data_IF_345427709287
#
_entry.id   IF_345427709287
#
_cell.length_a   1.000
_cell.length_b   1.000
_cell.length_c   1.000
_cell.angle_alpha   90.00
_cell.angle_beta   90.00
_cell.angle_gamma   90.00
#
_symmetry.space_group_name_H-M   'P 1'
#
loop_
_entity.id
_entity.type
_entity.pdbx_description
1 polymer ?
#
# COMPACT_ATOMS: atom_id res chain seq x y z
N UNK A 1 59.50 85.80 21.37
CA UNK A 1 60.32 85.04 21.92
C UNK A 1 61.33 84.75 20.64
N UNK A 2 61.76 85.61 19.69
CA UNK A 2 63.35 86.04 20.13
C UNK A 2 64.23 84.99 20.97
N UNK A 3 64.37 84.58 19.67
CA UNK A 3 65.58 82.99 20.01
C UNK A 3 67.27 83.62 18.96
N UNK A 4 67.87 84.29 19.96
CA UNK A 4 69.14 84.74 19.32
C UNK A 4 69.94 83.65 18.37
N UNK A 5 70.35 84.46 17.28
CA UNK A 5 71.17 83.68 16.32
C UNK A 5 72.68 85.01 17.03
N UNK A 6 73.92 84.19 17.59
CA UNK A 6 75.22 84.68 17.71
C UNK A 6 75.83 84.70 16.26
N UNK A 7 76.41 85.99 16.02
CA UNK A 7 77.35 86.52 14.86
C UNK A 7 78.48 86.48 15.54
N UNK A 8 79.39 85.04 15.35
CA UNK A 8 80.57 85.00 15.35
C UNK A 8 81.55 85.63 13.60
N UNK A 9 82.20 86.76 13.90
CA UNK A 9 82.68 87.89 13.20
C UNK A 9 84.51 87.47 13.06
N UNK A 10 84.25 86.30 12.29
CA UNK A 10 86.49 85.49 12.27
C UNK A 10 86.23 86.16 10.98
N UNK A 11 87.47 86.94 11.07
CA UNK A 11 88.59 87.66 9.96
C UNK A 11 88.81 86.37 8.94
N UNK A 12 88.08 85.47 7.61
CA UNK A 12 88.42 84.98 7.15
C UNK A 12 88.48 85.19 5.62
N UNK A 13 89.68 84.94 4.85
CA UNK A 13 90.18 85.05 3.27
C UNK A 13 89.12 85.13 2.56
N UNK A 14 88.60 86.10 2.29
CA UNK A 14 87.43 86.95 1.08
C UNK A 14 87.05 86.21 0.27
N UNK A 15 87.93 85.40 -0.38
CA UNK A 15 87.81 84.71 -1.65
C UNK A 15 87.51 83.33 -1.90
N UNK A 16 87.99 82.52 -0.66
CA UNK A 16 87.65 81.34 -0.63
C UNK A 16 86.39 81.07 0.31
N UNK A 17 85.76 82.03 0.99
CA UNK A 17 84.50 81.78 1.62
C UNK A 17 83.05 82.38 1.34
N UNK A 18 83.67 83.15 -0.02
CA UNK A 18 82.29 83.22 -1.11
C UNK A 18 82.16 82.49 -1.70
N UNK A 19 83.34 81.46 -1.91
CA UNK A 19 82.90 80.23 -3.04
C UNK A 19 82.57 79.09 -2.97
N UNK A 20 82.28 79.29 -1.30
CA UNK A 20 82.27 77.48 -0.52
C UNK A 20 80.72 78.32 0.42
N UNK A 21 80.22 79.30 0.23
CA UNK A 21 78.81 79.96 0.79
C UNK A 21 77.79 79.77 -0.61
N UNK A 22 78.51 80.30 -1.86
CA UNK A 22 77.84 79.96 -3.32
C UNK A 22 77.40 78.84 -3.37
N UNK A 23 78.76 77.56 -3.29
CA UNK A 23 78.29 76.27 -3.18
C UNK A 23 77.69 75.35 -2.40
N UNK A 24 77.43 76.21 -0.84
CA UNK A 24 76.54 75.81 0.12
C UNK A 24 74.74 76.04 -0.59
N UNK A 25 74.90 77.53 -0.99
CA UNK A 25 73.76 78.08 -1.52
C UNK A 25 73.37 77.22 -2.80
N UNK A 26 74.00 76.99 -3.73
CA UNK A 26 73.87 76.26 -4.80
C UNK A 26 73.41 74.82 -4.48
N UNK A 27 74.10 74.25 -3.33
CA UNK A 27 73.88 72.82 -2.78
C UNK A 27 72.16 72.99 -2.16
N UNK A 28 72.06 73.98 -1.38
CA UNK A 28 70.25 74.56 -0.57
C UNK A 28 69.46 74.55 -1.83
N UNK A 29 69.64 75.13 -3.14
CA UNK A 29 68.46 75.25 -4.22
C UNK A 29 68.66 74.66 -4.90
N UNK A 30 69.69 73.31 -5.16
CA UNK A 30 69.07 72.23 -5.64
C UNK A 30 68.42 70.95 -4.81
N UNK A 31 68.58 70.96 -3.53
CA UNK A 31 68.15 69.93 -2.54
C UNK A 31 66.34 70.63 -2.53
N UNK A 32 66.38 71.81 -2.41
CA UNK A 32 64.56 72.63 -2.41
C UNK A 32 64.11 72.06 -3.60
N UNK A 33 65.26 72.53 -5.05
CA UNK A 33 64.32 71.93 -5.98
C UNK A 33 63.79 70.72 -6.24
N UNK A 34 64.94 69.93 -5.78
CA UNK A 34 64.63 68.29 -5.93
C UNK A 34 63.18 68.15 -4.78
N UNK A 35 63.62 68.48 -3.87
CA UNK A 35 62.21 68.04 -2.73
C UNK A 35 61.08 68.47 -3.44
N UNK A 36 61.03 69.49 -3.75
CA UNK A 36 59.42 70.23 -4.40
C UNK A 36 59.04 68.89 -5.82
N UNK A 37 60.39 68.85 -6.29
CA UNK A 37 59.92 67.77 -7.49
C UNK A 37 59.24 66.83 -6.93
N UNK A 38 60.02 65.75 -5.80
CA UNK A 38 59.43 64.90 -5.42
C UNK A 38 58.44 64.94 -4.66
N UNK A 39 57.86 66.39 -4.42
CA UNK A 39 56.67 66.63 -3.40
C UNK A 39 55.62 66.56 -4.77
N UNK A 40 55.90 67.22 -5.74
CA UNK A 40 54.51 67.50 -6.86
C UNK A 40 54.62 66.17 -7.37
N UNK A 41 55.49 64.91 -7.63
CA UNK A 41 55.37 64.13 -7.96
C UNK A 41 54.38 63.20 -7.27
N UNK A 42 55.03 63.26 -5.63
CA UNK A 42 53.83 62.34 -4.80
C UNK A 42 52.42 63.42 -4.87
N UNK A 43 52.40 64.62 -5.04
CA UNK A 43 51.13 65.00 -4.77
C UNK A 43 50.42 64.25 -6.31
N UNK A 44 51.05 63.98 -7.26
CA UNK A 44 50.22 63.38 -8.98
C UNK A 44 50.04 62.06 -8.83
N UNK A 45 51.24 61.40 -8.22
CA UNK A 45 50.26 59.75 -7.70
C UNK A 45 49.20 60.07 -6.98
N UNK A 46 49.16 60.76 -5.60
CA UNK A 46 48.60 60.54 -4.53
C UNK A 46 47.06 60.86 -5.53
N UNK A 47 47.05 61.79 -6.22
CA UNK A 47 45.44 62.20 -7.37
C UNK A 47 45.39 61.17 -8.34
N UNK A 48 46.12 60.46 -8.74
CA UNK A 48 46.29 59.42 -9.46
C UNK A 48 45.33 58.35 -8.43
N UNK A 49 45.73 58.24 -7.77
CA UNK A 49 45.10 56.87 -7.10
C UNK A 49 44.47 56.82 -6.10
N UNK A 50 43.47 58.26 -5.52
CA UNK A 50 42.44 58.80 -5.36
C UNK A 50 41.82 58.31 -6.59
N UNK A 51 41.69 59.31 -7.94
CA UNK A 51 40.70 58.98 -8.68
C UNK A 51 40.42 57.26 -9.16
N UNK A 52 41.62 56.36 -9.56
CA UNK A 52 41.39 55.16 -9.24
C UNK A 52 40.79 54.52 -8.24
N UNK A 53 40.72 54.93 -6.79
CA UNK A 53 40.62 54.04 -5.83
C UNK A 53 38.45 54.69 -6.06
N UNK A 54 38.71 55.94 -5.99
CA UNK A 54 36.74 56.95 -6.36
C UNK A 54 36.09 55.98 -7.79
N UNK A 55 37.20 55.66 -8.80
CA UNK A 55 36.64 55.02 -10.23
C UNK A 55 36.02 53.33 -9.27
N UNK A 56 37.34 52.77 -8.77
CA UNK A 56 36.98 51.63 -8.62
C UNK A 56 35.87 51.31 -7.54
N UNK A 57 35.24 52.51 -6.72
CA UNK A 57 34.41 52.52 -5.71
C UNK A 57 32.60 52.88 -6.35
N UNK A 58 32.78 53.34 -7.56
CA UNK A 58 31.74 53.64 -8.18
C UNK A 58 31.53 51.98 -9.26
N UNK A 59 32.36 50.97 -9.32
CA UNK A 59 32.06 50.05 -10.24
C UNK A 59 31.56 49.08 -9.19
N UNK A 60 31.97 49.03 -7.69
CA UNK A 60 31.73 47.49 -6.85
C UNK A 60 30.65 48.25 -6.51
N UNK A 61 29.83 49.73 -6.49
CA UNK A 61 28.73 50.38 -6.08
C UNK A 61 27.47 49.64 -6.85
N UNK A 62 27.69 50.15 -8.51
CA UNK A 62 27.14 49.38 -9.45
C UNK A 62 27.08 47.63 -9.56
N UNK A 63 28.06 47.11 -9.11
CA UNK A 63 27.91 45.47 -9.29
C UNK A 63 27.33 45.00 -8.09
N UNK A 64 26.91 46.02 -6.91
CA UNK A 64 26.17 45.54 -6.00
C UNK A 64 24.64 46.28 -6.30
N UNK A 65 24.21 47.15 -6.84
CA UNK A 65 23.31 47.73 -7.35
C UNK A 65 22.60 46.51 -8.01
N UNK A 66 23.35 46.24 -9.03
CA UNK A 66 23.04 44.81 -10.28
C UNK A 66 22.75 43.50 -9.25
N UNK A 67 23.41 43.15 -8.20
CA UNK A 67 23.02 42.27 -7.01
C UNK A 67 22.30 42.02 -6.63
N UNK A 68 21.36 43.26 -6.35
CA UNK A 68 20.50 43.73 -5.31
C UNK A 68 19.17 43.80 -6.49
N UNK A 69 19.42 43.84 -7.54
CA UNK A 69 18.16 43.48 -8.27
C UNK A 69 17.80 42.19 -8.93
N UNK A 70 19.25 41.31 -9.39
CA UNK A 70 19.19 39.97 -9.07
C UNK A 70 18.42 38.85 -8.14
N UNK A 71 18.76 39.40 -6.72
CA UNK A 71 18.14 39.07 -5.85
C UNK A 71 16.59 38.94 -5.54
N UNK A 72 15.88 40.61 -6.10
CA UNK A 72 14.70 40.68 -6.15
C UNK A 72 14.34 39.73 -7.35
N UNK A 73 14.76 39.72 -8.15
CA UNK A 73 13.96 38.97 -9.53
C UNK A 73 14.13 37.38 -8.79
N UNK A 74 15.27 37.00 -8.53
CA UNK A 74 15.36 35.45 -7.40
C UNK A 74 14.07 35.19 -6.45
N UNK A 75 14.21 35.96 -5.69
CA UNK A 75 12.91 36.35 -4.74
C UNK A 75 11.34 35.96 -5.12
N UNK A 76 11.16 37.01 -5.83
CA UNK A 76 9.69 36.95 -6.86
C UNK A 76 9.65 35.76 -7.67
N UNK A 77 10.68 34.94 -8.59
CA UNK A 77 10.87 34.05 -9.12
C UNK A 77 10.38 32.99 -7.73
N UNK A 78 11.41 32.50 -6.76
CA UNK A 78 10.94 32.08 -5.70
C UNK A 78 9.62 31.79 -5.14
N UNK A 79 8.90 32.70 -4.50
CA UNK A 79 7.65 33.06 -4.49
C UNK A 79 6.56 32.76 -5.49
N UNK A 80 6.66 32.78 -6.74
CA UNK A 80 5.92 32.19 -7.67
C UNK A 80 6.02 31.04 -8.09
N UNK A 81 7.03 30.11 -7.70
CA UNK A 81 7.26 28.74 -8.03
C UNK A 81 6.59 28.06 -6.60
N UNK A 82 6.88 28.68 -5.61
CA UNK A 82 6.12 28.47 -4.08
C UNK A 82 4.35 28.27 -4.99
N UNK A 83 3.67 29.61 -5.05
CA UNK A 83 2.11 29.01 -5.59
C UNK A 83 1.97 28.05 -6.36
N UNK A 84 3.03 28.03 -7.28
CA UNK A 84 2.15 27.13 -8.62
C UNK A 84 2.37 25.72 -7.94
N UNK A 85 3.54 25.44 -6.76
CA UNK A 85 3.73 24.15 -6.09
C UNK A 85 2.70 23.91 -5.56
N UNK A 86 2.17 24.98 -4.59
CA UNK A 86 0.41 24.74 -3.73
C UNK A 86 -0.56 24.55 -4.67
N UNK A 87 -0.81 25.25 -5.77
CA UNK A 87 -1.36 24.85 -6.83
C UNK A 87 -1.61 23.44 -7.31
N UNK A 88 -0.53 23.05 -7.70
CA UNK A 88 -0.25 21.85 -8.37
C UNK A 88 -0.71 20.68 -6.89
N UNK A 89 -0.49 21.07 -5.74
CA UNK A 89 -0.93 19.95 -5.05
C UNK A 89 -2.49 19.71 -4.41
N UNK A 90 -3.01 21.09 -4.65
CA UNK A 90 -4.64 21.11 -4.54
C UNK A 90 -4.70 20.36 -5.28
N UNK A 91 -4.30 20.57 -6.98
CA UNK A 91 -4.93 20.12 -8.19
C UNK A 91 -5.14 18.26 -7.85
N UNK A 92 -3.96 18.02 -7.60
CA UNK A 92 -3.11 16.52 -6.74
C UNK A 92 -4.67 16.23 -6.38
N UNK A 93 -4.35 16.62 -4.75
CA UNK A 93 -5.70 16.32 -3.59
C UNK A 93 -7.21 16.07 -4.84
N UNK A 94 -7.42 17.17 -5.53
CA UNK A 94 -9.22 17.17 -6.05
C UNK A 94 -8.94 16.00 -6.67
N UNK A 95 -8.16 15.33 -7.78
CA UNK A 95 -7.60 14.63 -8.45
C UNK A 95 -7.83 13.23 -7.70
N UNK A 96 -7.37 12.79 -6.76
CA UNK A 96 -7.16 11.87 -6.00
C UNK A 96 -8.35 11.44 -5.22
N UNK A 97 -8.82 12.57 -4.37
CA UNK A 97 -11.28 12.68 -4.26
C UNK A 97 -11.37 12.00 -5.23
N UNK A 98 -11.42 12.75 -6.35
CA UNK A 98 -12.48 12.57 -7.52
C UNK A 98 -12.43 10.69 -8.06
N UNK A 99 -10.88 9.96 -8.26
CA UNK A 99 -10.46 8.81 -8.40
C UNK A 99 -10.84 8.00 -6.87
N UNK A 100 -10.76 8.11 -5.83
CA UNK A 100 -11.19 7.44 -4.93
C UNK A 100 -12.88 7.20 -4.72
N UNK A 101 -13.68 8.45 -5.28
CA UNK A 101 -14.88 8.39 -5.75
C UNK A 101 -15.53 7.33 -6.68
N UNK A 102 -14.93 7.86 -7.50
CA UNK A 102 -14.75 6.59 -8.79
C UNK A 102 -14.54 5.02 -8.65
N UNK A 103 -13.67 4.73 -7.48
CA UNK A 103 -13.19 3.82 -7.20
C UNK A 103 -14.09 2.46 -6.28
N UNK A 104 -14.86 3.48 -5.63
CA UNK A 104 -16.06 3.48 -4.71
C UNK A 104 -17.76 3.28 -5.33
N UNK A 105 -17.89 4.10 -6.27
CA UNK A 105 -18.71 3.53 -7.04
C UNK A 105 -18.85 2.27 -7.68
N UNK A 106 -17.45 2.20 -8.69
CA UNK A 106 -17.28 0.91 -9.32
C UNK A 106 -17.28 0.04 -8.32
N UNK A 107 -16.80 -0.49 -6.93
CA UNK A 107 -17.38 -1.30 -6.49
C UNK A 107 -18.93 -1.39 -5.81
N UNK A 108 -19.25 -0.36 -5.26
CA UNK A 108 -21.08 -0.63 -5.71
C UNK A 108 -21.65 -1.01 -7.10
N UNK A 109 -20.96 -0.64 -8.15
CA UNK A 109 -21.69 -1.44 -8.88
C UNK A 109 -21.54 -2.58 -9.58
N UNK A 110 -20.17 -2.96 -8.87
CA UNK A 110 -19.86 -4.53 -9.17
C UNK A 110 -20.17 -5.44 -7.79
N UNK A 111 -20.64 -4.99 -6.56
CA UNK A 111 -21.42 -5.39 -5.49
C UNK A 111 -22.56 -5.80 -5.61
N UNK A 112 -23.06 -4.50 -6.66
CA UNK A 112 -24.71 -4.50 -7.14
C UNK A 112 -24.89 -6.11 -8.14
N UNK A 113 -24.13 -6.26 -8.77
CA UNK A 113 -24.12 -7.41 -10.24
C UNK A 113 -23.60 -8.50 -9.50
N UNK A 114 -22.57 -8.91 -8.61
CA UNK A 114 -22.26 -9.90 -8.67
C UNK A 114 -22.77 -10.37 -6.85
N UNK A 115 -23.07 -9.44 -6.23
CA UNK A 115 -23.51 -9.77 -4.78
C UNK A 115 -22.91 -9.70 -3.87
N UNK A 116 -21.40 -8.40 -4.18
CA UNK A 116 -20.56 -8.48 -3.64
C UNK A 116 -19.60 -8.71 -2.17
N UNK A 117 -20.18 -8.57 -0.44
CA UNK A 117 -19.81 -9.22 -0.10
C UNK A 117 -20.75 -10.29 0.68
N UNK A 118 -21.88 -9.97 0.37
CA UNK A 118 -23.37 -10.85 0.72
C UNK A 118 -23.06 -12.32 0.28
N UNK A 119 -23.46 -13.08 1.42
CA UNK A 119 -23.78 -14.67 1.24
C UNK A 119 -24.67 -14.85 1.13
N UNK A 120 -25.11 -16.63 1.12
CA UNK A 120 -26.53 -17.23 1.83
C UNK A 120 -26.21 -17.88 2.99
N UNK A 121 -26.94 -18.33 3.61
CA UNK A 121 -27.03 -19.16 5.27
C UNK A 121 -27.90 -20.08 4.89
N UNK A 122 -28.40 -21.15 5.27
CA UNK A 122 -29.49 -22.30 5.42
C UNK A 122 -29.50 -22.30 7.14
N UNK A 123 -30.02 -21.56 7.96
CA UNK A 123 -30.70 -21.84 9.08
C UNK A 123 -31.72 -22.87 9.71
N UNK A 124 -31.53 -23.44 10.62
CA UNK A 124 -32.32 -24.35 10.93
C UNK A 124 -33.33 -23.80 12.45
N UNK A 125 -34.66 -24.02 12.05
CA UNK A 125 -35.56 -23.97 12.92
C UNK A 125 -36.77 -24.61 12.96
N UNK A 126 -38.05 -24.72 13.81
CA UNK A 126 -38.70 -25.94 14.05
C UNK A 126 -39.96 -26.33 13.05
N UNK A 127 -39.81 -25.61 12.47
CA UNK A 127 -40.30 -25.91 10.56
C UNK A 127 -39.39 -26.28 9.67
N UNK A 128 -38.27 -26.06 9.52
CA UNK A 128 -37.74 -26.57 8.32
C UNK A 128 -36.05 -26.15 8.45
N UNK A 129 -35.70 -25.96 6.81
CA UNK A 129 -34.45 -24.96 6.79
C UNK A 129 -34.77 -23.43 6.20
N UNK A 130 -34.40 -22.23 6.92
CA UNK A 130 -34.51 -20.92 6.47
C UNK A 130 -33.61 -20.47 5.78
N UNK A 131 -33.57 -20.12 4.43
CA UNK A 131 -32.96 -19.20 3.68
C UNK A 131 -32.63 -17.30 4.04
N UNK A 132 -31.65 -17.47 4.59
CA UNK A 132 -31.39 -15.78 5.01
C UNK A 132 -30.54 -15.60 4.43
N UNK A 133 -30.11 -13.88 4.34
CA UNK A 133 -28.85 -13.99 3.04
C UNK A 133 -28.73 -12.52 3.90
N UNK A 134 -27.03 -12.31 4.00
CA UNK A 134 -26.11 -11.39 4.87
C UNK A 134 -25.41 -10.89 4.19
N UNK A 135 -25.18 -9.30 3.85
CA UNK A 135 -24.59 -8.23 3.60
C UNK A 135 -25.71 -7.34 3.20
N UNK A 136 -24.66 -6.51 2.12
CA UNK A 136 -25.46 -5.28 1.39
C UNK A 136 -25.81 -5.33 -0.55
N UNK A 137 -25.49 -6.79 -1.30
CA UNK A 137 -26.30 -6.54 -2.29
C UNK A 137 -26.81 -7.65 -2.58
N UNK A 138 -27.59 -7.99 -3.75
CA UNK A 138 -28.48 -9.15 -4.00
C UNK A 138 -27.47 -10.09 -4.50
N UNK A 139 -27.87 -11.48 -4.00
CA UNK A 139 -26.88 -12.69 -4.90
C UNK A 139 -28.11 -13.48 -5.84
N UNK A 140 -27.00 -13.22 -7.32
CA UNK A 140 -27.98 -13.50 -8.80
C UNK A 140 -27.94 -14.80 -8.59
N UNK A 141 -28.96 -15.13 -9.45
CA UNK A 141 -29.05 -16.50 -9.97
C UNK A 141 -28.50 -17.74 -8.98
N UNK A 142 -28.76 -17.43 -7.62
CA UNK A 142 -28.61 -18.59 -6.66
C UNK A 142 -29.26 -19.85 -6.70
N UNK A 143 -28.26 -21.12 -6.92
CA UNK A 143 -28.16 -21.88 -6.89
C UNK A 143 -28.23 -22.65 -5.61
N UNK A 144 -28.91 -23.38 -4.98
CA UNK A 144 -28.78 -24.69 -3.61
C UNK A 144 -29.35 -25.68 -4.11
N UNK A 145 -28.18 -26.69 -3.40
CA UNK A 145 -27.79 -27.95 -3.50
C UNK A 145 -27.57 -28.33 -2.13
N UNK A 146 -29.05 -29.32 -1.62
CA UNK A 146 -28.72 -30.25 -0.36
C UNK A 146 -28.61 -31.13 -0.42
N UNK A 147 -27.75 -32.00 0.57
CA UNK A 147 -27.13 -33.25 0.76
C UNK A 147 -27.58 -33.89 2.31
N UNK A 148 -28.21 -34.55 2.28
CA UNK A 148 -28.12 -35.47 3.95
C UNK A 148 -27.30 -36.34 3.88
N UNK A 149 -26.25 -36.73 5.10
CA UNK A 149 -25.76 -37.74 5.72
C UNK A 149 -26.24 -38.02 6.98
N UNK A 150 -27.23 -39.16 6.88
CA UNK A 150 -27.75 -39.97 7.87
C UNK A 150 -26.73 -40.82 8.71
N UNK A 151 -26.78 -40.42 9.86
CA UNK A 151 -26.03 -41.23 11.13
C UNK A 151 -24.78 -41.34 10.60
N UNK A 152 -23.99 -40.22 10.22
CA UNK A 152 -23.02 -40.27 10.02
C UNK A 152 -21.64 -40.74 10.50
N UNK A 153 -21.73 -40.90 11.93
CA UNK A 153 -20.72 -41.46 12.97
C UNK A 153 -20.81 -42.80 12.38
N UNK A 154 -21.97 -43.80 11.75
CA UNK A 154 -21.65 -44.83 12.10
C UNK A 154 -21.47 -45.33 10.13
N UNK A 155 -20.67 -44.44 9.60
CA UNK A 155 -20.40 -44.74 8.29
C UNK A 155 -19.07 -44.88 8.01
N UNK A 156 -18.78 -46.42 7.45
CA UNK A 156 -17.29 -46.62 7.45
C UNK A 156 -16.23 -45.71 6.61
N UNK A 157 -15.40 -45.69 7.35
CA UNK A 157 -13.95 -44.66 7.23
C UNK A 157 -13.95 -44.53 5.38
N UNK A 158 -14.15 -45.72 5.15
CA UNK A 158 -13.35 -45.99 3.31
C UNK A 158 -14.60 -45.45 2.72
N UNK A 159 -15.88 -45.69 3.05
CA UNK A 159 -16.85 -45.09 2.24
C UNK A 159 -16.81 -43.30 2.19
N UNK A 160 -16.21 -42.95 3.20
CA UNK A 160 -16.01 -41.26 4.06
C UNK A 160 -15.09 -41.04 3.14
N UNK A 161 -13.50 -41.40 3.15
CA UNK A 161 -12.63 -41.47 2.14
C UNK A 161 -12.77 -41.20 0.47
N UNK A 162 -13.88 -42.44 0.06
CA UNK A 162 -13.98 -42.38 -1.47
C UNK A 162 -14.99 -40.78 -1.51
N UNK A 163 -16.15 -40.58 -0.66
CA UNK A 163 -16.85 -39.51 -0.89
C UNK A 163 -16.27 -38.38 -0.86
N UNK A 164 -14.89 -38.25 -0.39
CA UNK A 164 -14.40 -36.98 -0.46
C UNK A 164 -13.59 -36.85 -1.41
N UNK A 165 -12.94 -38.23 -2.29
CA UNK A 165 -11.80 -37.78 -3.16
C UNK A 165 -12.45 -37.73 -4.21
N UNK A 166 -13.26 -38.36 -4.46
CA UNK A 166 -13.70 -38.65 -6.19
C UNK A 166 -15.21 -37.94 -6.01
N UNK A 167 -16.21 -37.58 -5.23
CA UNK A 167 -17.77 -36.83 -5.49
C UNK A 167 -18.48 -38.30 -5.93
N UNK A 168 -17.79 -38.96 -5.63
CA UNK A 168 -18.52 -40.55 -6.12
C UNK A 168 -19.85 -40.80 -4.62
N UNK A 169 -21.15 -40.47 -5.02
CA UNK A 169 -22.27 -40.30 -4.23
C UNK A 169 -22.45 -41.93 -4.51
N UNK A 170 -22.23 -42.71 -3.68
CA UNK A 170 -22.66 -43.80 -3.02
C UNK A 170 -24.63 -43.68 -2.62
N UNK A 171 -25.65 -43.69 -3.43
CA UNK A 171 -26.65 -43.05 -3.20
C UNK A 171 -27.63 -43.99 -1.94
N UNK A 172 -26.59 -44.89 -1.27
CA UNK A 172 -26.42 -45.35 -0.32
C UNK A 172 -26.51 -44.47 1.33
N UNK A 173 -25.49 -43.83 1.12
CA UNK A 173 -25.11 -43.16 2.42
C UNK A 173 -25.13 -41.32 2.14
N UNK A 174 -25.76 -41.20 0.70
CA UNK A 174 -26.21 -39.86 0.64
C UNK A 174 -27.19 -39.59 0.17
N UNK A 175 -28.13 -39.13 0.73
CA UNK A 175 -29.63 -38.36 -0.32
C UNK A 175 -29.35 -37.24 -0.54
N UNK A 176 -29.63 -36.54 -1.70
CA UNK A 176 -30.11 -35.40 -2.41
C UNK A 176 -31.51 -35.34 -1.97
N UNK A 177 -31.08 -34.08 -1.07
CA UNK A 177 -32.63 -33.43 -0.44
C UNK A 177 -33.14 -32.39 -1.37
N UNK A 178 -32.68 -31.36 -1.64
CA UNK A 178 -33.42 -30.06 -2.66
C UNK A 178 -32.11 -29.94 -3.62
N UNK A 179 -32.76 -29.27 -4.87
CA UNK A 179 -32.16 -28.44 -6.21
C UNK A 179 -32.72 -27.38 -6.63
N UNK A 180 -32.59 -26.08 -5.67
CA UNK A 180 -33.47 -24.75 -6.06
C UNK A 180 -33.41 -23.86 -6.84
N UNK A 181 -33.53 -23.43 -8.05
CA UNK A 181 -32.86 -22.03 -8.38
C UNK A 181 -33.76 -20.87 -7.62
N UNK A 182 -33.09 -19.56 -7.56
CA UNK A 182 -33.31 -18.27 -7.44
C UNK A 182 -32.80 -17.15 -8.21
N UNK A 183 -33.45 -16.58 -8.88
CA UNK A 183 -33.06 -16.06 -10.02
C UNK A 183 -32.55 -14.62 -9.72
N UNK A 184 -33.10 -14.07 -8.08
CA UNK A 184 -32.60 -13.08 -7.80
C UNK A 184 -32.82 -13.10 -6.08
N UNK A 185 -31.66 -13.01 -5.06
CA UNK A 185 -32.01 -12.68 -3.71
C UNK A 185 -31.28 -12.06 -2.88
N UNK A 186 -32.30 -10.99 -2.93
CA UNK A 186 -32.10 -10.05 -1.98
C UNK A 186 -31.33 -9.84 -0.60
N UNK A 187 -30.21 -8.91 -0.32
CA UNK A 187 -29.79 -9.16 1.04
C UNK A 187 -30.63 -8.66 2.30
N UNK A 188 -30.84 -8.75 3.41
CA UNK A 188 -31.75 -8.95 3.97
C UNK A 188 -33.59 -9.46 4.09
N UNK A 189 -33.12 -10.15 2.95
CA UNK A 189 -34.18 -10.78 2.33
C UNK A 189 -34.74 -12.39 2.69
N UNK A 190 -35.42 -12.25 3.90
CA UNK A 190 -35.27 -14.15 4.58
C UNK A 190 -36.60 -14.55 4.00
N UNK A 191 -36.54 -15.64 3.35
CA UNK A 191 -37.92 -16.18 2.81
C UNK A 191 -37.66 -17.41 4.11
N UNK A 192 -39.42 -17.09 4.55
CA UNK A 192 -39.38 -18.16 5.45
C UNK A 192 -39.40 -19.27 5.87
N UNK A 193 -39.41 -20.07 4.70
CA UNK A 193 -39.38 -21.36 4.57
C UNK A 193 -38.52 -21.44 3.58
N UNK A 194 -37.35 -22.57 3.34
CA UNK A 194 -37.36 -23.67 2.32
C UNK A 194 -38.31 -24.73 2.39
N UNK A 195 -39.21 -24.82 1.89
CA UNK A 195 -39.67 -26.00 2.04
C UNK A 195 -39.25 -27.19 1.16
N UNK A 196 -38.54 -27.63 2.13
CA UNK A 196 -37.92 -29.73 1.97
C UNK A 196 -39.07 -30.63 2.40
N UNK A 197 -39.39 -31.06 1.66
CA UNK A 197 -40.58 -32.34 1.69
C UNK A 197 -40.10 -33.31 2.84
N UNK A 198 -40.57 -33.29 4.01
CA UNK A 198 -40.17 -34.61 4.82
C UNK A 198 -38.75 -34.08 5.48
N UNK A 199 -38.66 -32.65 5.71
CA UNK A 199 -37.68 -32.17 6.54
C UNK A 199 -37.47 -33.28 7.75
N UNK A 200 -38.35 -32.97 8.56
CA UNK A 200 -38.69 -33.79 9.73
C UNK A 200 -37.79 -35.04 10.03
N UNK A 201 -38.30 -35.92 8.93
CA UNK A 201 -37.97 -37.63 8.39
C UNK A 201 -36.13 -37.32 8.68
N UNK A 202 -35.53 -36.11 7.86
CA UNK A 202 -33.75 -36.07 8.05
C UNK A 202 -33.47 -35.83 9.21
N UNK A 203 -34.46 -35.29 10.43
CA UNK A 203 -33.65 -34.93 11.65
C UNK A 203 -33.42 -36.02 12.32
N UNK A 204 -32.40 -36.17 13.33
CA UNK A 204 -31.95 -37.18 14.26
C UNK A 204 -33.10 -37.71 15.27
N UNK A 205 -33.70 -38.93 15.55
CA UNK A 205 -34.77 -38.90 16.32
C UNK A 205 -34.87 -39.66 17.53
N UNK A 206 -33.28 -40.22 17.97
CA UNK A 206 -33.01 -40.85 18.75
C UNK A 206 -31.59 -40.46 19.11
N UNK A 207 -31.17 -40.21 20.65
CA UNK A 207 -30.14 -39.95 20.87
C UNK A 207 -28.77 -40.58 20.49
N UNK A 208 -27.92 -39.51 20.57
CA UNK A 208 -26.61 -40.15 19.87
C UNK A 208 -26.48 -40.24 18.30
N UNK A 209 -28.14 -40.38 17.67
CA UNK A 209 -28.18 -39.81 16.04
C UNK A 209 -27.51 -39.18 15.74
N UNK A 210 -26.43 -39.10 14.88
CA UNK A 210 -25.83 -37.51 13.85
C UNK A 210 -25.92 -37.44 13.02
N UNK A 211 -26.73 -36.30 12.45
CA UNK A 211 -26.68 -36.14 11.05
C UNK A 211 -25.78 -35.14 10.49
N UNK A 212 -25.78 -35.06 9.06
CA UNK A 212 -24.74 -34.20 8.67
C UNK A 212 -25.37 -33.46 7.21
N UNK A 213 -25.24 -32.46 7.30
CA UNK A 213 -26.10 -31.84 6.42
C UNK A 213 -24.37 -31.08 5.07
N UNK A 214 -24.65 -31.18 4.17
CA UNK A 214 -23.93 -30.71 2.94
C UNK A 214 -24.62 -29.72 2.28
N UNK A 215 -24.51 -28.69 2.43
CA UNK A 215 -24.96 -27.21 1.84
C UNK A 215 -24.26 -26.39 0.64
N UNK A 216 -24.70 -26.66 -0.87
CA UNK A 216 -23.65 -25.69 -1.68
C UNK A 216 -24.92 -24.71 -2.43
N UNK A 217 -24.08 -23.43 -2.28
CA UNK A 217 -24.55 -22.29 -2.81
C UNK A 217 -23.70 -21.88 -3.73
N UNK A 218 -24.62 -22.02 -5.22
CA UNK A 218 -23.24 -21.25 -6.17
C UNK A 218 -24.34 -19.93 -7.20
N UNK A 219 -23.52 -19.02 -7.04
CA UNK A 219 -23.94 -17.58 -8.43
C UNK A 219 -23.36 -17.98 -9.28
N UNK A 220 -23.17 -17.10 -9.91
CA UNK A 220 -22.51 -17.21 -11.56
C UNK A 220 -21.48 -16.46 -11.00
N UNK A 221 -20.65 -15.95 -10.00
CA UNK A 221 -19.56 -15.47 -9.64
C UNK A 221 -19.07 -16.10 -8.37
N UNK A 222 -19.75 -16.41 -7.36
CA UNK A 222 -19.08 -16.85 -6.05
C UNK A 222 -19.99 -18.75 -5.55
N UNK A 223 -19.49 -18.91 -4.62
CA UNK A 223 -19.56 -20.57 -3.66
C UNK A 223 -19.58 -20.53 -2.87
N UNK A 224 -20.51 -21.03 -1.96
CA UNK A 224 -20.44 -20.78 -0.59
C UNK A 224 -20.75 -22.70 -0.41
N UNK A 225 -20.01 -23.04 0.40
CA UNK A 225 -20.66 -24.52 1.20
C UNK A 225 -20.98 -24.05 2.93
N UNK A 226 -21.89 -24.84 3.24
CA UNK A 226 -22.30 -24.77 4.76
C UNK A 226 -22.36 -26.10 4.96
N UNK A 227 -21.99 -26.57 6.14
CA UNK A 227 -21.29 -27.79 6.79
C UNK A 227 -22.50 -27.68 8.00
N UNK A 228 -23.69 -27.92 8.26
CA UNK A 228 -24.38 -27.77 9.23
C UNK A 228 -24.08 -29.99 9.79
N UNK A 229 -24.07 -29.96 11.09
CA UNK A 229 -24.12 -31.25 11.91
C UNK A 229 -25.02 -31.42 13.00
N UNK A 230 -26.36 -31.78 13.01
CA UNK A 230 -26.99 -32.19 14.28
C UNK A 230 -26.54 -33.58 14.72
N UNK A 231 -26.76 -33.10 16.23
CA UNK A 231 -27.24 -34.24 17.40
C UNK A 231 -28.01 -34.17 18.09
N UNK A 232 -28.88 -35.41 18.17
CA UNK A 232 -29.79 -35.62 19.59
C UNK A 232 -29.02 -36.00 20.56
N UNK A 233 -29.20 -35.08 21.74
CA UNK A 233 -28.64 -35.59 23.44
C UNK A 233 -29.42 -34.83 24.29
N UNK A 234 -30.05 -35.79 25.12
CA UNK A 234 -31.34 -35.47 26.05
C UNK A 234 -32.38 -34.91 25.60
N UNK A 235 -33.25 -35.17 24.54
CA UNK A 235 -33.63 -34.95 23.76
C UNK A 235 -33.91 -33.30 23.34
N UNK A 236 -32.63 -33.17 23.04
CA UNK A 236 -31.99 -31.43 22.41
C UNK A 236 -31.45 -31.67 21.42
N UNK A 237 -31.45 -30.49 20.26
CA UNK A 237 -30.51 -30.63 19.34
C UNK A 237 -29.25 -30.13 19.44
N UNK A 238 -28.53 -30.83 19.31
CA UNK A 238 -26.64 -29.59 19.72
C UNK A 238 -26.56 -29.63 18.07
N UNK A 239 -25.80 -28.54 17.73
CA UNK A 239 -25.56 -28.09 16.47
C UNK A 239 -24.32 -27.57 16.07
N UNK A 240 -23.54 -27.98 15.32
CA UNK A 240 -22.36 -27.18 14.67
C UNK A 240 -22.33 -26.64 13.21
N UNK A 241 -22.24 -25.47 12.94
CA UNK A 241 -22.28 -24.79 11.40
C UNK A 241 -21.37 -24.05 11.00
N UNK A 242 -21.20 -24.28 9.92
CA UNK A 242 -20.01 -23.26 8.97
C UNK A 242 -20.21 -23.25 8.02
N UNK A 243 -20.14 -21.59 7.49
CA UNK A 243 -19.74 -21.49 6.38
C UNK A 243 -18.87 -20.79 5.62
N UNK A 244 -18.47 -21.54 4.81
CA UNK A 244 -17.41 -21.09 3.94
C UNK A 244 -17.64 -20.32 2.67
N UNK A 245 -16.82 -19.30 2.49
CA UNK A 245 -16.97 -18.83 0.55
C UNK A 245 -15.60 -20.10 0.03
N UNK A 246 -15.96 -20.25 -1.18
CA UNK A 246 -15.29 -21.18 -2.14
C UNK A 246 -14.51 -20.51 -2.96
N UNK A 247 -13.30 -20.44 -3.18
CA UNK A 247 -13.11 -19.08 -3.89
C UNK A 247 -13.13 -19.93 -5.74
N UNK A 248 -13.68 -19.20 -6.84
CA UNK A 248 -14.28 -19.76 -8.11
C UNK A 248 -13.59 -20.03 -9.22
N UNK A 249 -12.24 -19.11 -9.27
CA UNK A 249 -11.50 -19.35 -9.62
C UNK A 249 -10.24 -20.33 -9.56
N UNK A 250 -10.42 -21.83 -10.27
CA UNK A 250 -9.32 -22.41 -10.33
C UNK A 250 -7.65 -21.44 -11.07
N UNK A 251 -7.34 -20.75 -9.66
CA UNK A 251 -6.54 -20.52 -10.21
C UNK A 251 -5.36 -21.81 -9.34
N UNK A 252 -4.21 -22.57 -9.52
CA UNK A 252 -3.22 -23.76 -9.31
C UNK A 252 -2.88 -23.75 -8.26
N UNK A 253 -3.11 -22.62 -7.19
CA UNK A 253 -2.75 -22.13 -6.33
C UNK A 253 -3.35 -23.25 -5.03
N UNK A 254 -3.34 -24.84 -5.02
CA UNK A 254 -3.81 -25.64 -3.40
C UNK A 254 -3.68 -24.97 -2.45
N UNK A 255 -3.10 -23.87 -2.08
CA UNK A 255 -3.05 -22.93 -0.92
C UNK A 255 -4.55 -22.05 -0.49
N UNK A 256 -5.11 -21.91 -1.55
CA UNK A 256 -6.48 -21.05 -1.32
C UNK A 256 -7.45 -21.63 -0.03
N UNK A 257 -7.23 -21.77 1.08
CA UNK A 257 -7.74 -22.53 1.84
C UNK A 257 -9.84 -21.36 1.59
N UNK A 258 -10.72 -21.86 2.10
CA UNK A 258 -12.04 -21.81 2.09
C UNK A 258 -11.86 -20.58 3.04
N UNK A 259 -12.93 -19.18 2.64
CA UNK A 259 -12.74 -18.63 3.70
C UNK A 259 -13.83 -18.27 3.94
N UNK A 260 -13.61 -18.87 5.68
CA UNK A 260 -14.49 -18.88 7.16
C UNK A 260 -15.43 -17.51 6.78
N UNK A 261 -16.81 -17.51 6.95
CA UNK A 261 -17.63 -16.98 7.38
C UNK A 261 -18.18 -16.16 8.14
N UNK A 262 -18.77 -17.80 8.86
CA UNK A 262 -18.76 -17.76 10.44
C UNK A 262 -19.08 -19.04 10.55
N UNK A 263 -18.64 -19.62 12.05
CA UNK A 263 -18.75 -20.48 13.08
C UNK A 263 -19.55 -20.63 14.13
N UNK A 264 -20.58 -21.78 14.57
CA UNK A 264 -21.61 -21.48 15.53
C UNK A 264 -21.54 -23.35 15.87
N UNK A 265 -21.43 -23.31 17.26
CA UNK A 265 -21.34 -24.40 17.55
C UNK A 265 -22.23 -24.29 18.99
N UNK A 266 -23.57 -25.38 19.57
CA UNK A 266 -23.38 -25.64 20.51
C UNK A 266 -22.91 -26.03 21.95
N UNK A 267 -22.95 -25.51 23.21
CA UNK A 267 -22.27 -25.90 24.41
C UNK A 267 -22.12 -27.14 24.29
N UNK A 268 -23.21 -27.81 24.50
CA UNK A 268 -23.04 -29.16 24.70
C UNK A 268 -23.11 -30.35 23.39
N UNK A 269 -22.65 -29.75 22.00
CA UNK A 269 -22.05 -30.51 21.68
C UNK A 269 -20.98 -31.02 21.43
N UNK A 270 -20.60 -32.66 20.97
CA UNK A 270 -19.51 -33.39 21.69
C UNK A 270 -18.25 -33.11 21.23
N UNK A 271 -17.99 -32.38 20.49
CA UNK A 271 -17.01 -31.75 19.90
C UNK A 271 -16.12 -30.28 20.85
N UNK A 272 -16.89 -29.68 21.87
CA UNK A 272 -16.93 -28.61 22.31
C UNK A 272 -15.53 -29.11 23.30
N UNK A 273 -14.94 -30.14 23.19
CA UNK A 273 -14.90 -30.53 25.05
C UNK A 273 -13.43 -30.98 24.57
N UNK A 274 -12.72 -31.66 23.27
CA UNK A 274 -11.79 -31.92 23.13
C UNK A 274 -10.48 -31.90 21.92
N UNK A 275 -11.07 -30.44 21.47
CA UNK A 275 -10.08 -30.30 20.38
C UNK A 275 -10.11 -30.97 19.40
N UNK A 276 -10.30 -32.33 19.66
CA UNK A 276 -10.12 -33.36 18.27
C UNK A 276 -11.36 -33.59 17.29
N UNK A 277 -12.09 -32.53 17.68
CA UNK A 277 -13.32 -32.47 16.29
C UNK A 277 -12.65 -31.02 16.19
N UNK A 278 -11.77 -30.42 15.79
CA UNK A 278 -12.13 -29.44 14.89
C UNK A 278 -13.18 -29.79 13.74
N UNK A 279 -13.71 -29.57 13.09
CA UNK A 279 -14.39 -29.26 12.14
C UNK A 279 -13.57 -29.82 10.88
N UNK A 280 -12.82 -31.28 11.06
CA UNK A 280 -12.33 -31.56 10.33
C UNK A 280 -13.16 -31.78 9.02
N UNK A 281 -12.25 -30.71 8.00
CA UNK A 281 -13.22 -31.07 7.24
C UNK A 281 -12.52 -32.05 6.51
N UNK A 282 -13.51 -33.03 6.21
CA UNK A 282 -13.77 -34.49 5.84
C UNK A 282 -11.96 -34.42 5.11
N UNK A 283 -11.61 -33.16 3.89
CA UNK A 283 -10.63 -33.43 3.37
C UNK A 283 -9.42 -33.33 4.44
N UNK A 284 -9.21 -33.21 5.54
CA UNK A 284 -7.59 -33.52 6.05
C UNK A 284 -7.14 -34.78 6.70
N UNK A 285 -8.22 -35.78 6.22
CA UNK A 285 -7.63 -36.97 6.31
C UNK A 285 -6.85 -37.50 4.98
N UNK A 286 -6.32 -36.60 4.24
CA UNK A 286 -5.16 -37.63 3.02
C UNK A 286 -3.81 -37.65 4.42
N UNK A 287 -3.10 -38.52 4.43
CA UNK A 287 -2.37 -38.90 4.84
C UNK A 287 -1.01 -38.28 4.36
N UNK A 288 -0.42 -37.64 5.41
CA UNK A 288 0.70 -37.11 5.36
C UNK A 288 1.90 -38.02 4.18
N UNK A 289 1.65 -38.98 4.08
CA UNK A 289 2.27 -39.69 3.07
C UNK A 289 2.16 -39.41 1.44
N UNK A 290 1.42 -38.70 1.15
CA UNK A 290 1.46 -37.76 -0.12
C UNK A 290 3.00 -36.84 0.06
N UNK A 291 3.34 -36.06 1.12
CA UNK A 291 4.29 -35.79 1.24
C UNK A 291 5.81 -36.78 1.10
N UNK A 292 5.94 -37.72 0.67
CA UNK A 292 6.99 -39.25 0.13
C UNK A 292 6.69 -39.30 -1.09
N UNK A 293 5.64 -38.78 -2.38
CA UNK A 293 6.10 -39.02 -3.35
C UNK A 293 6.77 -38.06 -3.50
N UNK A 294 8.67 -38.16 -3.80
CA UNK A 294 9.66 -37.83 -4.21
C UNK A 294 9.21 -36.53 -5.29
N UNK A 295 9.66 -35.33 -5.01
CA UNK A 295 10.19 -34.76 -5.58
C UNK A 295 11.10 -34.75 -6.60
N UNK A 296 10.81 -35.59 -7.87
CA UNK A 296 11.80 -35.98 -8.73
C UNK A 296 11.48 -34.45 -9.51
N UNK A 297 12.88 -33.80 -9.54
CA UNK A 297 13.16 -32.66 -10.03
C UNK A 297 13.29 -33.22 -11.53
N UNK A 298 12.36 -32.40 -12.15
CA UNK A 298 12.58 -32.16 -13.63
C UNK A 298 13.62 -31.43 -13.86
N UNK A 299 14.92 -31.87 -13.88
CA UNK A 299 15.79 -31.52 -14.49
C UNK A 299 15.54 -31.45 -15.55
N UNK A 300 15.35 -29.83 -16.17
CA UNK A 300 15.58 -29.53 -17.51
C UNK A 300 16.23 -29.44 -18.30
N UNK A 301 16.99 -30.99 -18.90
CA UNK A 301 18.07 -30.87 -19.42
C UNK A 301 17.87 -30.66 -21.14
N UNK A 302 18.00 -29.32 -21.24
CA UNK A 302 18.26 -28.54 -22.28
C UNK A 302 19.28 -28.97 -23.08
N UNK A 303 19.24 -29.84 -23.88
CA UNK A 303 20.06 -30.37 -25.10
C UNK A 303 19.07 -30.46 -26.27
N UNK A 304 19.03 -29.36 -27.69
CA UNK A 304 18.29 -29.09 -28.49
C UNK A 304 17.16 -28.30 -28.42
N UNK A 305 17.33 -27.38 -28.62
CA UNK A 305 17.59 -26.76 -29.74
C UNK A 305 16.53 -25.59 -30.34
N UNK A 306 16.23 -24.64 -30.88
CA UNK A 306 15.78 -23.63 -31.91
C UNK A 306 14.08 -24.07 -31.66
N UNK A 307 13.45 -22.80 -31.63
CA UNK A 307 13.41 -21.44 -32.67
C UNK A 307 12.39 -20.63 -31.80
N UNK A 308 13.14 -19.04 -31.52
CA UNK A 308 12.65 -17.68 -31.78
C UNK A 308 11.14 -17.94 -31.39
N UNK A 309 10.12 -17.48 -30.75
CA UNK A 309 9.16 -16.12 -31.07
C UNK A 309 9.43 -14.85 -29.85
N UNK A 310 9.86 -13.82 -30.62
CA UNK A 310 9.75 -12.44 -30.37
C UNK A 310 8.77 -12.02 -29.85
N UNK A 311 8.33 -11.11 -28.42
CA UNK A 311 7.41 -10.11 -28.25
C UNK A 311 7.60 -8.95 -28.82
N UNK A 312 6.94 -8.24 -30.24
CA UNK A 312 6.95 -7.32 -30.35
C UNK A 312 5.79 -6.70 -31.06
N UNK A 313 4.94 -5.48 -30.46
CA UNK A 313 3.94 -4.93 -30.98
C UNK A 313 2.46 -5.57 -31.25
N UNK A 314 1.63 -5.16 -30.06
CA UNK A 314 0.54 -4.43 -30.57
C UNK A 314 -0.39 -4.41 -29.42
#
# INVERSE_FOLDING_TARGET
>A
MIGAIYVFKTSIDNDNAQEKIKDGVIKIDEIVTNSEKKLNDAGEALSKNNTLVVDNLKKTIKASEQLQEANEQLQKASEQLQKNYKQIVETLNQTIEGKNATIKAQDEVIGQITGGNSYPELSLKKGGFYLNTHGSFSIPNLKISIWVIPNCLNIPKKVTIDYLRENITDQKYIIPIVAIRYSKLWAGYNIQSIEVENFKSYLPNEDGNMHAFEIYFESDYKKWKQRIRIISHNGKWEIADLLDEIPTTQRDNIFFSEKEIYRHVSENFPSAQSGAWKMIPFFNALPSDSAKLGIIPIEYNDKNGISDYSFDNL
#
